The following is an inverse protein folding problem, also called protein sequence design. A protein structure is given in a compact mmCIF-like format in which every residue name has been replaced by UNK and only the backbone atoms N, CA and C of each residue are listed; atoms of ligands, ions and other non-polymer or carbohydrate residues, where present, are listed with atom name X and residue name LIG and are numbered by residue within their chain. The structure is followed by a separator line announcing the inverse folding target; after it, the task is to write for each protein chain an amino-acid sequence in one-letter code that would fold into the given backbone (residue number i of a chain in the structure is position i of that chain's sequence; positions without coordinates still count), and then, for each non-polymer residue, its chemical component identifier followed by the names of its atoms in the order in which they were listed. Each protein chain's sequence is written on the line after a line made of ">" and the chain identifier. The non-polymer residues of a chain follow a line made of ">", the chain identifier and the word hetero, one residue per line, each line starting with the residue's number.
data_IF_784158249346
#
_entry.id   IF_784158249346
#
_cell.length_a   1.000
_cell.length_b   1.000
_cell.length_c   1.000
_cell.angle_alpha   90.00
_cell.angle_beta   90.00
_cell.angle_gamma   90.00
#
_symmetry.space_group_name_H-M   'P 1'
#
loop_
_entity.id
_entity.type
_entity.pdbx_description
1 polymer ?
#
# COMPACT_ATOMS: atom_id res chain seq x y z
N UNK A 1 -20.94 3.38 -10.49
CA UNK A 1 -19.76 3.58 -11.19
C UNK A 1 -18.32 3.03 -11.12
N UNK A 2 -18.07 1.43 -11.01
CA UNK A 2 -16.89 0.82 -11.22
C UNK A 2 -15.94 1.65 -11.90
N UNK A 3 -14.80 1.76 -11.27
CA UNK A 3 -13.37 2.48 -11.75
C UNK A 3 -12.81 1.41 -12.50
N UNK A 4 -12.09 1.59 -14.01
CA UNK A 4 -11.37 0.31 -14.56
C UNK A 4 -10.34 0.30 -13.52
N UNK A 5 -9.84 -1.24 -13.51
CA UNK A 5 -8.55 -1.44 -12.80
C UNK A 5 -7.53 -1.07 -13.29
N UNK A 6 -7.03 -0.13 -12.57
CA UNK A 6 -5.21 -0.27 -13.55
C UNK A 6 -4.89 -1.21 -14.24
N UNK A 7 -3.80 -1.23 -15.19
CA UNK A 7 -3.19 -2.57 -15.52
C UNK A 7 -1.83 -2.43 -14.56
N UNK A 8 -2.25 -3.32 -13.74
CA UNK A 8 -1.21 -4.00 -12.52
C UNK A 8 0.14 -4.68 -13.02
N UNK A 9 1.18 -3.95 -13.17
CA UNK A 9 2.66 -4.27 -13.62
C UNK A 9 2.80 -5.19 -12.24
N UNK A 10 3.52 -6.07 -12.34
CA UNK A 10 4.15 -6.79 -11.05
C UNK A 10 5.50 -6.63 -11.63
N UNK A 11 5.98 -6.31 -10.72
CA UNK A 11 7.91 -6.15 -10.41
C UNK A 11 8.47 -7.94 -10.68
N UNK A 12 9.50 -7.80 -11.68
CA UNK A 12 10.59 -8.92 -11.52
C UNK A 12 11.09 -8.88 -10.28
N UNK A 13 11.61 -10.14 -9.54
CA UNK A 13 12.16 -10.34 -8.33
C UNK A 13 13.47 -9.65 -8.36
N UNK A 14 14.45 -9.34 -9.40
CA UNK A 14 15.60 -8.16 -9.73
C UNK A 14 15.53 -7.06 -9.50
N UNK A 15 14.10 -6.82 -10.54
CA UNK A 15 13.49 -5.20 -9.68
C UNK A 15 12.86 -4.93 -8.87
N UNK A 16 12.61 -5.68 -7.70
CA UNK A 16 12.07 -5.59 -6.67
C UNK A 16 13.21 -5.39 -6.14
N UNK A 17 14.26 -6.47 -5.99
CA UNK A 17 15.58 -6.54 -4.88
C UNK A 17 16.48 -5.31 -5.27
N UNK A 18 16.74 -4.52 -6.58
CA UNK A 18 17.15 -3.54 -6.94
C UNK A 18 16.51 -1.81 -5.84
N UNK A 19 15.21 -2.16 -6.15
CA UNK A 19 14.70 -1.01 -5.47
C UNK A 19 14.63 -0.99 -4.29
N UNK A 20 14.36 -2.18 -3.56
CA UNK A 20 14.35 -2.38 -2.68
C UNK A 20 16.00 -2.09 -1.77
N UNK A 21 17.47 -1.99 -2.34
CA UNK A 21 18.45 -1.83 -1.88
C UNK A 21 18.31 -0.12 -1.67
N UNK A 22 18.07 0.55 -2.58
CA UNK A 22 17.86 1.93 -2.75
C UNK A 22 17.49 3.11 -1.75
N UNK A 23 16.31 2.05 -0.51
CA UNK A 23 15.44 2.44 0.27
C UNK A 23 16.33 3.21 1.68
N UNK A 24 16.22 3.87 2.29
CA UNK A 24 16.77 4.11 3.59
C UNK A 24 16.30 2.68 4.74
N UNK A 25 16.60 2.64 5.53
CA UNK A 25 16.68 1.55 6.67
C UNK A 25 14.67 2.04 7.15
N UNK A 26 14.61 3.09 7.49
CA UNK A 26 13.51 3.49 7.74
C UNK A 26 12.09 3.30 6.64
N UNK A 27 12.68 3.46 5.43
CA UNK A 27 11.28 3.45 4.38
C UNK A 27 11.39 1.79 4.29
N UNK A 28 12.03 1.20 4.34
CA UNK A 28 12.30 -0.37 4.45
C UNK A 28 11.43 -0.85 5.65
N UNK A 29 11.62 -0.41 6.85
CA UNK A 29 10.56 -0.62 8.13
C UNK A 29 9.40 0.02 8.17
N UNK A 30 9.01 1.00 7.53
CA UNK A 30 7.49 1.29 7.10
C UNK A 30 7.40 0.35 5.83
N UNK A 31 7.74 -0.10 5.18
CA UNK A 31 7.02 -0.95 4.06
C UNK A 31 6.59 -2.05 4.52
N UNK A 32 7.32 -3.09 5.79
CA UNK A 32 7.90 -4.31 6.52
C UNK A 32 6.82 -4.09 7.06
N UNK A 33 6.06 -2.87 7.68
CA UNK A 33 5.35 -2.35 8.97
C UNK A 33 3.96 -2.94 8.11
N UNK A 34 3.68 -1.84 7.19
CA UNK A 34 2.25 -2.16 6.50
C UNK A 34 2.35 -3.48 5.88
N UNK A 35 3.15 -4.02 5.07
CA UNK A 35 2.83 -5.40 4.48
C UNK A 35 1.95 -6.51 5.60
N UNK A 36 2.97 -6.48 6.98
CA UNK A 36 2.41 -7.13 7.92
C UNK A 36 1.57 -7.13 8.17
N UNK A 37 1.31 -5.52 8.67
CA UNK A 37 -0.69 -5.03 8.92
C UNK A 37 -1.52 -5.61 7.80
N UNK A 38 -1.26 -5.54 6.49
CA UNK A 38 -2.14 -6.31 5.24
C UNK A 38 -2.53 -7.53 5.77
N UNK A 39 -1.19 -8.11 5.82
CA UNK A 39 -1.11 -9.77 5.96
C UNK A 39 -2.17 -10.13 7.18
N UNK A 40 -1.83 -9.40 8.22
CA UNK A 40 -2.05 -9.98 9.81
C UNK A 40 -3.91 -9.42 9.73
N UNK A 41 -4.21 -8.29 8.93
CA UNK A 41 -5.52 -7.84 8.88
C UNK A 41 -6.41 -8.39 8.03
N UNK A 42 -5.97 -9.08 7.41
CA UNK A 42 -6.42 -9.93 6.37
C UNK A 42 -6.96 -11.47 6.76
N UNK A 43 -6.08 -12.13 7.50
CA UNK A 43 -5.54 -13.29 8.07
C UNK A 43 -6.80 -13.03 9.34
N UNK A 44 -6.81 -12.14 9.96
CA UNK A 44 -7.74 -11.85 11.12
C UNK A 44 -9.18 -11.68 11.18
N UNK A 45 -9.73 -12.07 9.35
CA UNK A 45 -11.13 -12.40 9.16
C UNK A 45 -11.55 -13.46 9.75
N UNK A 46 -12.77 -12.77 10.69
CA UNK A 46 -12.98 -14.16 11.91
C UNK A 46 -13.53 -15.33 11.04
N UNK A 47 -14.12 -15.13 9.94
CA UNK A 47 -14.83 -16.57 8.86
C UNK A 47 -13.91 -17.02 8.53
N UNK A 48 -12.56 -17.04 8.89
CA UNK A 48 -11.72 -17.86 8.52
C UNK A 48 -11.16 -19.35 9.04
N UNK A 49 -11.38 -18.69 10.40
CA UNK A 49 -11.60 -19.02 11.78
C UNK A 49 -12.00 -20.27 12.55
N UNK A 50 -11.92 -21.53 12.10
CA UNK A 50 -12.81 -22.40 13.00
C UNK A 50 -13.03 -21.69 14.98
N UNK A 51 -14.24 -22.14 15.04
CA UNK A 51 -14.52 -21.82 16.49
C UNK A 51 -13.80 -22.26 17.67
N UNK A 52 -13.46 -23.17 17.64
CA UNK A 52 -12.42 -24.09 18.73
C UNK A 52 -11.14 -23.36 18.76
N UNK A 53 -10.94 -22.14 19.01
CA UNK A 53 -10.76 -21.13 19.82
C UNK A 53 -9.35 -21.24 20.81
N UNK A 54 -8.17 -21.75 20.19
CA UNK A 54 -7.13 -22.35 21.09
C UNK A 54 -5.97 -21.90 20.69
N UNK A 55 -5.53 -21.95 18.83
CA UNK A 55 -4.55 -21.23 18.06
C UNK A 55 -5.35 -20.01 17.67
N UNK A 56 -4.77 -18.79 18.00
CA UNK A 56 -4.42 -17.85 17.05
C UNK A 56 -3.28 -16.93 15.91
N UNK A 57 -3.49 -16.97 14.91
CA UNK A 57 -2.64 -16.24 13.98
C UNK A 57 -1.81 -15.34 14.14
N UNK A 58 -0.49 -15.25 14.51
CA UNK A 58 0.30 -14.68 15.04
C UNK A 58 1.14 -13.98 13.73
N UNK A 59 1.56 -14.37 12.98
CA UNK A 59 2.14 -13.92 11.79
C UNK A 59 2.49 -14.64 10.40
N UNK A 60 2.46 -14.22 9.27
CA UNK A 60 2.88 -14.53 8.16
C UNK A 60 4.07 -14.13 7.80
N UNK A 61 4.72 -15.12 6.96
CA UNK A 61 6.36 -14.98 6.59
C UNK A 61 6.57 -15.36 4.72
N UNK A 62 7.23 -14.59 4.20
CA UNK A 62 7.41 -14.72 2.93
C UNK A 62 8.78 -15.19 2.71
N UNK A 63 9.90 -16.18 2.00
CA UNK A 63 11.06 -16.60 1.87
C UNK A 63 11.32 -16.20 0.32
N UNK A 64 11.31 -14.67 0.21
CA UNK A 64 11.89 -14.61 -1.08
C UNK A 64 13.39 -15.24 -1.35
N UNK A 65 14.55 -15.81 -0.97
CA UNK A 65 15.46 -16.56 -1.03
C UNK A 65 15.19 -18.22 -0.94
N UNK A 66 13.90 -18.50 -1.22
CA UNK A 66 13.49 -19.94 -1.07
C UNK A 66 14.20 -20.54 -2.32
N UNK A 67 14.77 -20.05 -3.27
CA UNK A 67 15.48 -20.86 -4.43
C UNK A 67 16.90 -20.79 -4.29
N UNK A 68 17.56 -20.07 -3.06
CA UNK A 68 18.70 -19.94 -2.67
C UNK A 68 19.29 -20.14 -1.55
N UNK A 69 20.03 -21.81 -1.23
CA UNK A 69 19.60 -22.48 -0.20
C UNK A 69 20.53 -21.97 0.74
N UNK A 70 21.98 -21.24 0.85
CA UNK A 70 22.79 -20.23 1.15
C UNK A 70 22.12 -19.11 2.09
N UNK A 71 20.76 -18.73 2.36
CA UNK A 71 20.40 -17.64 2.82
C UNK A 71 19.15 -18.43 4.01
N UNK A 72 18.65 -17.93 5.17
CA UNK A 72 17.67 -18.15 6.14
C UNK A 72 16.14 -18.39 5.50
N UNK A 73 16.55 -19.81 5.43
CA UNK A 73 15.32 -20.44 5.38
C UNK A 73 14.30 -20.51 6.50
N UNK A 74 12.80 -20.95 5.53
CA UNK A 74 11.48 -21.15 7.01
C UNK A 74 11.07 -22.55 6.64
N UNK A 75 10.44 -23.60 7.65
CA UNK A 75 10.64 -24.46 7.46
C UNK A 75 9.16 -24.66 8.37
N UNK A 76 8.81 -25.83 7.79
CA UNK A 76 7.08 -26.57 8.38
C UNK A 76 7.61 -26.76 9.81
N UNK A 77 6.54 -27.11 10.98
CA UNK A 77 6.56 -28.46 11.71
C UNK A 77 7.35 -29.27 11.72
N UNK A 78 6.83 -30.04 10.08
CA UNK A 78 6.92 -31.31 9.80
C UNK A 78 8.65 -31.04 9.37
N UNK A 79 9.27 -30.00 9.36
CA UNK A 79 10.65 -30.17 8.37
C UNK A 79 10.66 -30.06 7.31
N UNK A 80 9.34 -29.76 6.72
CA UNK A 80 9.06 -29.17 4.75
C UNK A 80 9.97 -27.65 4.87
N UNK A 81 10.82 -27.40 3.84
CA UNK A 81 11.12 -26.17 3.62
C UNK A 81 10.03 -25.43 3.03
N UNK A 82 9.89 -24.19 2.88
CA UNK A 82 8.53 -23.36 2.91
C UNK A 82 8.66 -21.52 2.26
N UNK A 83 8.44 -21.68 1.36
CA UNK A 83 8.17 -20.25 0.43
C UNK A 83 7.38 -19.47 1.63
N UNK A 84 6.35 -19.74 2.08
CA UNK A 84 5.07 -19.49 2.67
C UNK A 84 5.04 -20.60 4.09
N UNK A 85 5.23 -19.59 5.22
CA UNK A 85 5.17 -20.14 6.64
C UNK A 85 3.89 -18.99 7.16
N UNK A 86 2.99 -20.09 7.96
CA UNK A 86 2.15 -19.44 8.59
C UNK A 86 2.51 -19.63 10.04
N UNK A 87 1.84 -18.71 10.70
CA UNK A 87 2.85 -18.73 12.33
C UNK A 87 1.48 -18.71 13.43
N UNK A 88 1.24 -19.71 14.08
CA UNK A 88 -0.11 -19.85 15.05
C UNK A 88 0.28 -19.60 16.34
N UNK A 89 -0.16 -19.45 17.44
CA UNK A 89 0.24 -19.42 18.84
C UNK A 89 -0.79 -19.51 19.43
N UNK A 90 -0.67 -20.71 20.25
CA UNK A 90 -1.76 -20.61 21.47
C UNK A 90 -1.62 -19.66 22.34
N UNK A 91 -2.73 -19.42 23.41
CA UNK A 91 -3.00 -18.99 24.69
C UNK A 91 -2.10 -18.85 25.65
N UNK A 92 -1.27 -19.99 25.72
CA UNK A 92 0.12 -20.24 26.71
C UNK A 92 1.31 -19.27 25.86
N UNK A 93 1.47 -19.17 25.11
CA UNK A 93 2.37 -18.02 24.16
C UNK A 93 3.33 -19.37 23.37
N UNK A 94 3.02 -20.33 22.69
CA UNK A 94 3.58 -21.77 22.45
C UNK A 94 3.50 -21.51 20.86
N UNK A 95 4.29 -21.26 19.73
CA UNK A 95 3.86 -20.70 18.75
C UNK A 95 4.62 -21.99 17.69
N UNK A 96 3.70 -22.37 16.80
CA UNK A 96 3.68 -23.58 15.75
C UNK A 96 4.03 -22.61 14.33
N UNK A 97 4.77 -23.26 13.40
CA UNK A 97 5.31 -22.76 12.17
C UNK A 97 4.71 -23.69 10.81
N UNK A 98 4.00 -24.03 10.21
CA UNK A 98 3.33 -24.10 9.63
C UNK A 98 3.18 -23.53 7.88
N UNK A 99 2.82 -24.82 6.48
CA UNK A 99 3.11 -24.71 5.45
C UNK A 99 1.80 -24.92 5.10
N UNK A 100 0.92 -24.00 4.15
CA UNK A 100 -0.23 -23.77 4.00
C UNK A 100 -1.28 -24.86 4.00
N UNK A 101 -1.14 -26.10 3.61
CA UNK A 101 -1.65 -27.61 3.61
C UNK A 101 -1.62 -27.70 5.43
N UNK A 102 -0.54 -27.98 5.97
CA UNK A 102 -0.95 -27.59 7.85
C UNK A 102 -2.04 -26.87 8.20
N UNK A 103 -1.41 -25.64 7.60
CA UNK A 103 -1.91 -24.86 8.36
C UNK A 103 -3.41 -24.62 8.13
N UNK A 104 -4.26 -24.99 7.03
CA UNK A 104 -5.59 -25.02 6.63
C UNK A 104 -6.04 -26.62 7.59
N UNK A 105 -5.48 -27.92 7.50
CA UNK A 105 -5.71 -29.01 8.28
C UNK A 105 -5.85 -28.68 9.67
N UNK A 106 -4.70 -27.83 10.16
CA UNK A 106 -4.95 -27.37 11.66
C UNK A 106 -6.03 -26.78 12.07
N UNK A 107 -6.47 -26.06 11.35
CA UNK A 107 -7.57 -25.22 11.69
C UNK A 107 -9.27 -25.46 11.11
N UNK A 108 -9.43 -26.44 10.19
CA UNK A 108 -10.18 -26.88 9.52
C UNK A 108 -10.65 -26.09 8.44
N UNK A 109 -9.84 -25.37 7.90
CA UNK A 109 -10.01 -24.62 6.72
C UNK A 109 -10.49 -24.83 5.52
N UNK A 110 -11.42 -25.47 5.12
CA UNK A 110 -11.32 -25.43 3.41
C UNK A 110 -10.32 -25.12 2.43
N UNK A 111 -9.99 -26.14 1.65
CA UNK A 111 -8.99 -25.53 0.64
C UNK A 111 -9.69 -24.29 0.09
N UNK A 112 -10.64 -24.16 -0.48
CA UNK A 112 -11.28 -23.31 -1.50
C UNK A 112 -11.12 -22.09 -0.67
N UNK A 113 -11.44 -21.84 0.63
CA UNK A 113 -11.44 -20.58 1.31
C UNK A 113 -9.50 -20.01 1.20
N UNK A 114 -8.82 -21.35 1.56
CA UNK A 114 -7.31 -21.17 1.40
C UNK A 114 -6.39 -20.98 0.29
N UNK A 115 -7.74 -21.44 -0.72
CA UNK A 115 -6.70 -20.90 -2.31
C UNK A 115 -7.56 -19.04 -2.52
N UNK A 116 -8.48 -18.84 -2.18
CA UNK A 116 -8.96 -17.69 -1.90
C UNK A 116 -8.24 -16.54 -1.25
N UNK A 117 -7.44 -17.03 -0.37
CA UNK A 117 -7.04 -16.23 0.71
C UNK A 117 -5.66 -16.18 0.66
N UNK A 118 -4.93 -17.03 -0.20
CA UNK A 118 -3.83 -16.95 -1.16
C UNK A 118 -3.79 -15.94 -1.77
N UNK A 119 -4.83 -16.25 -3.32
CA UNK A 119 -4.81 -14.83 -4.02
C UNK A 119 -5.09 -13.38 -3.26
N UNK A 120 -5.63 -13.73 -1.90
CA UNK A 120 -5.65 -11.56 -1.55
C UNK A 120 -4.24 -11.68 -0.80
N UNK A 121 -3.14 -12.28 -0.64
CA UNK A 121 -1.85 -12.06 -0.15
C UNK A 121 -1.11 -12.03 -1.53
N UNK A 122 -1.16 -12.34 -2.63
CA UNK A 122 -0.98 -12.33 -4.20
C UNK A 122 -1.39 -11.25 -4.25
N UNK A 123 -2.27 -10.34 -4.04
CA UNK A 123 -2.59 -8.77 -4.20
C UNK A 123 -1.92 -8.21 -3.30
N UNK A 124 -1.88 -8.23 -1.98
CA UNK A 124 -1.04 -7.89 -1.29
C UNK A 124 0.07 -7.24 -1.82
N UNK A 125 1.06 -8.44 -2.24
CA UNK A 125 2.48 -8.05 -3.47
C UNK A 125 2.11 -7.57 -4.25
N UNK A 126 1.19 -7.32 -4.93
CA UNK A 126 0.71 -6.55 -5.90
C UNK A 126 0.93 -5.14 -5.58
N UNK A 127 0.07 -4.71 -4.38
CA UNK A 127 0.20 -3.22 -3.77
C UNK A 127 1.49 -2.96 -3.67
N UNK A 128 2.66 -4.06 -2.84
CA UNK A 128 3.49 -3.75 -2.41
C UNK A 128 4.39 -3.47 -4.33
N UNK A 129 4.25 -3.86 -4.90
CA UNK A 129 4.91 -3.41 -6.30
C UNK A 129 4.87 -2.32 -6.99
N UNK A 130 3.25 -2.17 -6.92
CA UNK A 130 2.92 -0.63 -7.33
C UNK A 130 3.64 0.31 -6.13
N UNK A 131 3.85 -0.07 -4.67
CA UNK A 131 4.10 1.32 -4.31
C UNK A 131 5.86 1.59 -4.80
N UNK A 132 6.45 0.10 -5.01
CA UNK A 132 7.56 0.41 -5.53
C UNK A 132 7.96 0.94 -6.79
N UNK A 133 7.00 0.69 -7.38
CA UNK A 133 6.66 1.20 -9.14
C UNK A 133 6.84 2.71 -8.90
N UNK A 134 6.32 3.61 -7.88
CA UNK A 134 5.66 4.88 -8.02
C UNK A 134 7.36 5.55 -7.00
N UNK A 135 7.78 4.92 -6.56
CA UNK A 135 9.32 5.19 -5.84
C UNK A 135 10.10 5.00 -6.51
N UNK A 136 10.17 4.50 -7.97
CA UNK A 136 11.06 4.49 -8.88
C UNK A 136 11.02 5.98 -9.65
N UNK A 137 9.00 5.93 -9.75
CA UNK A 137 9.05 6.85 -10.47
C UNK A 137 8.85 8.60 -10.03
N UNK A 138 9.58 8.97 -8.78
CA UNK A 138 10.24 9.38 -8.00
C UNK A 138 8.34 10.35 -7.51
N UNK A 139 7.01 9.49 -7.75
CA UNK A 139 5.55 9.79 -7.13
C UNK A 139 5.88 9.87 -5.82
N UNK A 140 5.03 10.80 -5.71
CA UNK A 140 4.84 11.20 -3.47
C UNK A 140 4.49 13.04 -3.38
N UNK A 141 4.20 12.90 -2.50
CA UNK A 141 3.75 14.51 -1.87
C UNK A 141 4.82 15.13 -2.45
N UNK A 142 4.63 16.80 -2.63
CA UNK A 142 6.01 17.80 -3.03
C UNK A 142 6.28 17.60 -0.87
N UNK A 143 7.54 18.51 -0.42
CA UNK A 143 7.42 18.84 0.52
C UNK A 143 6.73 19.70 1.69
N UNK A 144 5.82 20.79 0.93
CA UNK A 144 5.07 21.94 1.57
C UNK A 144 3.77 20.38 1.62
N UNK A 145 3.18 19.56 1.25
CA UNK A 145 2.29 18.91 0.81
C UNK A 145 2.77 18.00 2.10
N UNK A 146 3.56 17.60 2.33
CA UNK A 146 3.98 16.62 3.22
C UNK A 146 4.07 17.14 5.08
N UNK A 147 4.72 18.62 4.85
CA UNK A 147 4.63 19.13 6.43
C UNK A 147 3.07 19.38 6.49
N UNK A 148 2.00 20.13 5.60
CA UNK A 148 0.70 20.23 5.62
C UNK A 148 -0.21 19.09 6.32
N UNK A 149 0.50 18.00 5.89
CA UNK A 149 -0.59 16.62 5.81
C UNK A 149 0.05 15.95 7.52
N UNK A 150 1.05 16.13 7.41
CA UNK A 150 1.84 15.85 8.66
C UNK A 150 1.22 16.68 10.01
N UNK A 151 1.22 17.94 9.64
CA UNK A 151 0.51 18.57 11.04
C UNK A 151 -1.15 18.54 11.07
N UNK A 152 -1.36 17.87 10.16
CA UNK A 152 -2.95 18.04 9.94
C UNK A 152 -3.78 16.47 10.12
N UNK A 153 -2.55 16.10 10.18
CA UNK A 153 -3.46 14.61 10.04
C UNK A 153 -4.14 14.11 10.73
N UNK A 154 -4.39 14.38 11.81
CA UNK A 154 -5.69 14.30 13.15
C UNK A 154 -6.78 14.42 12.56
N UNK A 155 -7.00 15.38 11.31
CA UNK A 155 -8.31 15.98 10.88
C UNK A 155 -9.34 14.57 9.75
N UNK A 156 -8.36 13.72 9.68
CA UNK A 156 -8.61 13.06 8.55
C UNK A 156 -8.36 11.06 8.98
N UNK A 157 -9.12 11.08 10.16
CA UNK A 157 -9.13 9.91 10.59
C UNK A 157 -9.40 8.37 9.89
N UNK A 158 -10.50 9.01 8.73
CA UNK A 158 -11.17 7.87 7.69
C UNK A 158 -9.67 7.78 7.03
N UNK A 159 -8.68 7.58 6.83
CA UNK A 159 -7.01 7.45 5.82
C UNK A 159 -6.65 6.54 6.63
N UNK A 160 -6.08 5.69 5.89
CA UNK A 160 -5.15 4.21 6.17
C UNK A 160 -4.34 5.27 7.75
N UNK A 161 -4.26 4.10 8.89
CA UNK A 161 -3.53 4.45 9.55
C UNK A 161 -1.93 4.20 9.87
N UNK A 162 -1.61 3.81 8.86
CA UNK A 162 -0.10 3.83 8.28
C UNK A 162 0.17 5.42 7.15
N UNK A 163 -1.04 5.81 7.31
CA UNK A 163 -0.24 7.55 5.66
C UNK A 163 0.49 8.03 6.59
N UNK A 164 0.35 8.05 7.50
CA UNK A 164 1.15 9.24 8.24
C UNK A 164 2.53 8.80 8.34
N UNK A 165 3.05 7.58 8.57
CA UNK A 165 4.41 6.88 8.51
C UNK A 165 4.75 6.82 7.14
N UNK A 166 4.23 6.58 6.00
CA UNK A 166 4.77 6.79 4.44
C UNK A 166 5.19 8.03 4.20
N UNK A 167 3.78 9.00 4.69
CA UNK A 167 4.57 10.70 4.63
C UNK A 167 5.71 10.91 5.29
N UNK A 168 5.89 10.65 6.39
CA UNK A 168 6.95 11.07 7.17
C UNK A 168 8.33 10.61 6.73
N UNK A 169 8.33 9.64 6.00
CA UNK A 169 9.82 9.07 5.79
C UNK A 169 9.96 9.28 4.52
N UNK A 170 9.11 9.79 3.29
CA UNK A 170 8.89 10.30 2.06
C UNK A 170 8.68 9.14 0.82
N UNK A 171 7.93 8.15 1.63
CA UNK A 171 7.40 7.54 0.95
C UNK A 171 5.65 8.00 -0.20
N UNK A 172 5.45 7.29 -1.09
CA UNK A 172 4.84 7.36 -1.77
C UNK A 172 3.49 6.62 -1.51
N UNK A 173 2.31 6.82 -1.37
CA UNK A 173 1.07 6.70 -0.64
C UNK A 173 0.31 5.95 -2.19
N UNK A 174 -0.47 4.71 -1.87
CA UNK A 174 -1.64 4.37 -2.86
C UNK A 174 -1.54 5.45 -4.01
N UNK A 175 -2.04 5.24 -4.81
CA UNK A 175 -2.81 6.19 -5.56
C UNK A 175 -3.87 7.20 -5.20
N UNK A 176 -4.85 6.61 -4.40
CA UNK A 176 -6.05 6.82 -4.63
C UNK A 176 -6.69 7.85 -3.04
N UNK A 177 -5.27 7.28 -2.28
CA UNK A 177 -5.06 8.01 -0.50
C UNK A 177 -4.26 9.33 -0.93
N UNK A 178 -3.07 9.22 -1.70
CA UNK A 178 -2.50 10.33 -2.39
C UNK A 178 -3.39 11.33 -2.77
N UNK A 179 -4.31 10.83 -3.71
CA UNK A 179 -5.01 11.91 -4.31
C UNK A 179 -5.99 12.79 -3.50
N UNK A 180 -7.04 12.19 -2.34
CA UNK A 180 -7.49 12.19 -1.09
C UNK A 180 -6.85 13.36 -0.83
N UNK A 181 -5.08 13.39 -0.17
CA UNK A 181 -4.59 14.14 0.39
C UNK A 181 -4.36 15.25 -0.34
N UNK A 182 -3.40 15.15 -1.34
CA UNK A 182 -3.66 16.44 -2.54
C UNK A 182 -5.55 17.16 -2.71
N UNK A 183 -6.26 16.57 -2.81
CA UNK A 183 -7.24 17.16 -2.70
C UNK A 183 -7.43 17.89 -1.32
N UNK A 184 -7.84 17.59 -0.36
CA UNK A 184 -7.67 17.84 1.60
C UNK A 184 -6.76 19.35 0.94
N UNK A 185 -5.55 19.15 0.97
CA UNK A 185 -4.45 20.25 0.86
C UNK A 185 -4.88 21.62 -0.14
N UNK A 186 -5.48 20.94 -1.45
CA UNK A 186 -6.33 21.86 -2.38
C UNK A 186 -7.24 22.67 -2.03
N UNK A 187 -8.15 22.29 -1.41
CA UNK A 187 -8.94 22.60 -0.39
C UNK A 187 -8.80 23.96 0.82
N UNK A 188 -8.10 23.48 1.59
CA UNK A 188 -7.49 24.09 2.49
C UNK A 188 -6.94 25.48 2.30
N UNK A 189 -6.04 25.50 1.35
CA UNK A 189 -4.68 26.05 0.83
C UNK A 189 -5.60 26.84 -0.32
N UNK A 190 -6.88 27.20 -0.52
CA UNK A 190 -7.71 27.10 -1.80
C UNK A 190 -7.72 28.91 -1.87
N UNK A 191 -6.62 29.74 -2.36
CA UNK A 191 -7.05 31.07 -2.45
C UNK A 191 -7.61 31.87 -3.23
N UNK A 192 -8.75 31.86 -3.73
CA UNK A 192 -9.87 32.53 -4.85
C UNK A 192 -8.64 33.59 -5.57
N UNK A 193 -8.73 33.28 -6.49
CA UNK A 193 -8.14 33.93 -7.33
C UNK A 193 -8.69 35.70 -8.02
N UNK A 194 -8.20 36.62 -7.62
CA UNK A 194 -9.09 37.87 -7.84
C UNK A 194 -8.94 37.63 -9.27
N UNK A 195 -10.90 38.10 -9.35
CA UNK A 195 -11.49 38.16 -10.78
C UNK A 195 -10.61 39.48 -11.23
N UNK A 196 -10.27 38.74 -12.25
CA UNK A 196 -9.68 39.86 -13.64
C UNK A 196 -11.02 40.37 -14.63
N UNK A 197 -10.86 41.83 -14.24
CA UNK A 197 -11.90 42.28 -14.97
C UNK A 197 -11.83 42.22 -16.26
N UNK A 198 -12.99 41.64 -17.10
CA UNK A 198 -13.24 40.86 -18.40
C UNK A 198 -12.84 42.37 -19.18
N UNK A 199 -11.59 42.51 -20.29
CA UNK A 199 -11.17 43.21 -20.78
C UNK A 199 -12.36 44.37 -21.42
N UNK A 200 -12.40 45.37 -21.33
CA UNK A 200 -13.85 45.98 -22.12
C UNK A 200 -14.23 45.91 -23.60
N UNK A 201 -15.27 44.92 -23.97
CA UNK A 201 -15.44 44.80 -25.24
C UNK A 201 -15.20 46.02 -25.58
N UNK A 202 -14.05 46.10 -26.91
CA UNK A 202 -14.31 47.47 -27.99
C UNK A 202 -15.60 47.41 -28.79
N UNK A 203 -15.71 48.47 -28.69
CA UNK A 203 -16.79 49.05 -29.38
C UNK A 203 -17.05 48.70 -30.55
N UNK A 204 -18.01 48.33 -31.71
CA UNK A 204 -17.95 48.15 -33.15
C UNK A 204 -17.58 49.25 -33.86
N UNK A 205 -17.23 50.55 -33.53
CA UNK A 205 -16.78 51.99 -33.76
C UNK A 205 -15.16 52.05 -33.24
N UNK A 206 -14.63 51.14 -32.22
CA UNK A 206 -13.33 51.12 -32.09
C UNK A 206 -12.52 50.45 -32.83
N UNK A 207 -13.37 49.01 -33.03
CA UNK A 207 -12.93 48.32 -34.19
C UNK A 207 -12.76 49.30 -35.12
N UNK A 208 -13.37 49.62 -35.82
CA UNK A 208 -13.52 50.24 -37.01
C UNK A 208 -12.29 51.52 -37.35
N UNK A 209 -12.13 51.71 -36.03
CA UNK A 209 -11.16 53.22 -35.85
C UNK A 209 -9.18 52.27 -35.99
N UNK A 210 -9.40 50.94 -35.60
CA UNK A 210 -7.90 50.50 -35.43
C UNK A 210 -8.11 49.52 -36.98
N UNK A 211 -8.21 49.95 -38.01
CA UNK A 211 -8.05 48.86 -38.97
C UNK A 211 -8.43 50.46 -39.80
N UNK A 212 -8.55 51.24 -40.07
CA UNK A 212 -8.44 52.44 -40.79
C UNK A 212 -7.32 52.73 -41.82
N UNK A 213 -5.98 52.38 -40.78
CA UNK A 213 -4.54 52.53 -41.26
C UNK A 213 -3.76 51.49 -42.23
N UNK A 214 -4.54 49.97 -42.63
CA UNK A 214 -3.96 48.95 -42.96
C UNK A 214 -4.87 48.79 -44.63
#
# INVERSE_FOLDING_TARGET
>A
MTRPKSHKVALTKARRQETWQQLTAEQQAVLIQHIRYRQTSLMMDRQLFGRDGQWFFKAYHYNDAYDTPTEKQLYCACGRRLKHQYVLENGEGTAIRLGITHFADHLGIPETVMRQLQTQIHHINFGLDEILQRIRRHAGLNSTMQQWFITHYHNYPDLPPDALDFVRVGLPLEKDVQADIVRYYKQATYQPKPRRPKPAKLSQKAWAALFQDI
#
